data_IF_186922569444
#
_entry.id   IF_186922569444
#
_cell.length_a   1.000
_cell.length_b   1.000
_cell.length_c   1.000
_cell.angle_alpha   90.00
_cell.angle_beta   90.00
_cell.angle_gamma   90.00
#
_symmetry.space_group_name_H-M   'P 1'
#
loop_
_entity.id
_entity.type
_entity.pdbx_description
1 polymer ?
#
# COMPACT_ATOMS: atom_id res chain seq x y z
N UNK A 1 19.70 -3.15 49.30
CA UNK A 1 20.05 -2.20 49.19
C UNK A 1 20.46 -2.37 47.39
N UNK A 2 19.02 -2.05 46.55
CA UNK A 2 19.24 -2.15 44.77
C UNK A 2 20.62 -1.52 44.42
N UNK A 3 21.33 -1.60 43.89
CA UNK A 3 22.38 -1.08 42.82
C UNK A 3 21.67 0.07 41.92
N UNK A 4 21.70 0.93 42.17
CA UNK A 4 21.27 1.83 40.91
C UNK A 4 21.87 1.60 39.80
N UNK A 5 21.67 0.58 38.94
CA UNK A 5 22.18 0.40 37.78
C UNK A 5 22.16 0.94 36.77
N UNK A 6 23.08 1.80 36.58
CA UNK A 6 23.82 2.72 35.20
C UNK A 6 22.48 2.95 34.05
N UNK A 7 21.70 3.62 34.28
CA UNK A 7 20.20 3.46 33.56
C UNK A 7 21.15 3.79 32.07
N UNK A 8 21.31 3.33 31.05
CA UNK A 8 21.14 3.82 29.87
C UNK A 8 21.01 5.03 29.39
N UNK A 9 21.65 6.30 29.42
CA UNK A 9 21.27 7.21 28.75
C UNK A 9 20.88 7.19 27.12
N UNK A 10 20.18 8.05 26.81
CA UNK A 10 20.22 8.19 25.71
C UNK A 10 20.99 9.78 25.45
N UNK A 11 21.76 9.68 25.15
CA UNK A 11 22.67 10.88 24.64
C UNK A 11 22.22 11.79 23.07
N UNK A 12 21.03 12.17 23.22
CA UNK A 12 20.34 12.83 22.40
C UNK A 12 20.34 13.96 22.98
N UNK A 13 20.84 15.49 21.76
CA UNK A 13 20.66 17.19 22.11
C UNK A 13 20.17 17.20 20.81
N UNK A 14 19.61 18.36 20.76
CA UNK A 14 19.15 18.95 20.20
C UNK A 14 19.92 19.21 18.07
N UNK A 15 19.50 19.35 17.29
CA UNK A 15 20.10 19.03 15.79
C UNK A 15 20.25 19.63 15.51
N UNK A 16 19.05 21.26 15.10
CA UNK A 16 19.12 22.44 15.05
C UNK A 16 18.29 23.32 15.34
N UNK A 17 18.87 24.20 15.79
CA UNK A 17 18.15 25.47 16.72
C UNK A 17 16.54 26.01 16.64
N UNK A 18 15.74 25.45 17.12
CA UNK A 18 14.31 25.62 17.21
C UNK A 18 13.67 23.77 17.11
N UNK A 19 14.54 22.87 16.49
CA UNK A 19 14.23 21.15 16.54
C UNK A 19 13.30 21.02 17.49
N UNK A 20 12.66 21.74 18.99
CA UNK A 20 11.87 21.39 20.19
C UNK A 20 10.20 21.67 19.94
N UNK A 21 10.87 23.33 19.05
CA UNK A 21 9.64 24.00 18.75
C UNK A 21 8.55 23.50 17.20
N UNK A 22 10.01 22.95 16.69
CA UNK A 22 9.21 22.47 15.18
C UNK A 22 8.28 20.90 15.31
N UNK A 23 8.61 20.48 16.54
CA UNK A 23 8.76 19.05 16.68
C UNK A 23 7.26 19.17 17.63
N UNK A 24 7.73 19.95 17.96
CA UNK A 24 5.89 19.98 18.85
C UNK A 24 4.94 20.39 18.01
N UNK A 25 4.74 21.43 17.05
CA UNK A 25 4.09 21.90 15.89
C UNK A 25 3.49 20.22 15.06
N UNK A 26 4.64 19.71 14.72
CA UNK A 26 4.56 18.47 13.99
C UNK A 26 3.45 17.70 15.08
N UNK A 27 3.98 17.41 16.03
CA UNK A 27 2.84 16.21 16.93
C UNK A 27 1.33 16.91 16.85
N UNK A 28 1.40 18.23 17.07
CA UNK A 28 0.04 18.69 17.05
C UNK A 28 -0.93 18.89 16.08
N UNK A 29 -0.30 18.79 14.73
CA UNK A 29 -0.74 19.05 13.59
C UNK A 29 -1.20 17.21 13.08
N UNK A 30 -0.27 16.54 13.50
CA UNK A 30 -0.33 15.54 12.99
C UNK A 30 -1.75 14.50 13.32
N UNK A 31 -2.02 14.13 12.83
CA UNK A 31 -3.36 13.01 12.67
C UNK A 31 -3.21 11.51 12.78
N UNK A 32 -1.98 11.20 12.19
CA UNK A 32 -1.46 9.31 12.73
C UNK A 32 -1.15 9.24 13.80
N UNK A 33 -1.51 8.39 14.80
CA UNK A 33 -1.41 8.56 15.96
C UNK A 33 0.25 7.85 16.04
N UNK A 34 1.12 7.15 15.52
CA UNK A 34 1.87 6.46 14.98
C UNK A 34 3.30 7.72 14.92
N UNK A 35 2.85 8.33 13.62
CA UNK A 35 3.69 9.46 13.34
C UNK A 35 3.48 10.86 14.28
N UNK A 36 2.34 10.76 15.50
CA UNK A 36 2.67 11.93 16.00
C UNK A 36 3.66 11.29 17.47
N UNK A 37 3.37 10.20 17.86
CA UNK A 37 4.60 9.45 18.84
C UNK A 37 5.71 9.19 18.33
N UNK A 38 5.94 9.54 17.18
CA UNK A 38 7.63 9.62 16.76
C UNK A 38 7.81 10.94 17.13
N UNK A 39 7.39 12.12 16.62
CA UNK A 39 7.76 13.29 16.34
C UNK A 39 7.75 13.55 18.70
N UNK A 40 6.53 12.97 19.23
CA UNK A 40 6.64 13.46 20.58
C UNK A 40 8.50 12.27 21.25
N UNK A 41 8.54 11.58 20.84
CA UNK A 41 9.60 10.55 21.35
C UNK A 41 11.36 11.06 20.90
N UNK A 42 11.00 11.98 19.75
CA UNK A 42 12.11 12.69 19.26
C UNK A 42 12.38 14.14 20.36
N UNK A 43 11.08 14.65 20.01
CA UNK A 43 11.32 16.12 21.27
C UNK A 43 11.47 15.44 22.74
N UNK A 44 10.89 14.58 23.21
CA UNK A 44 11.29 14.39 24.85
C UNK A 44 12.77 13.95 24.76
N UNK A 45 13.25 13.03 23.82
CA UNK A 45 14.57 12.60 23.58
C UNK A 45 15.59 14.06 23.42
N UNK A 46 15.37 14.93 22.80
CA UNK A 46 16.23 16.07 22.49
C UNK A 46 16.16 16.88 23.51
N UNK A 47 14.65 16.93 24.91
CA UNK A 47 14.86 17.88 25.95
C UNK A 47 15.80 16.90 26.83
N UNK A 48 16.65 15.98 26.38
CA UNK A 48 16.79 15.06 27.28
C UNK A 48 16.27 14.25 28.08
N UNK A 49 15.02 13.79 28.07
CA UNK A 49 14.32 13.35 28.97
C UNK A 49 15.16 11.44 28.88
N UNK A 50 14.86 10.76 30.32
CA UNK A 50 15.29 8.71 29.57
C UNK A 50 13.92 7.99 28.54
N UNK A 51 14.48 7.43 28.12
CA UNK A 51 14.23 6.13 27.09
C UNK A 51 12.79 5.52 28.16
N UNK A 52 12.68 5.41 29.08
CA UNK A 52 11.40 4.69 29.79
C UNK A 52 10.86 5.76 30.37
N UNK A 53 11.15 6.86 30.73
CA UNK A 53 9.96 7.96 31.16
C UNK A 53 9.35 8.00 29.85
N UNK A 54 9.68 8.00 28.65
CA UNK A 54 9.21 8.62 27.24
C UNK A 54 8.84 7.34 27.23
N UNK A 55 9.00 6.78 27.23
CA UNK A 55 8.22 4.95 26.73
C UNK A 55 6.60 4.71 27.78
N UNK A 56 6.80 5.17 28.81
CA UNK A 56 5.41 4.85 29.61
C UNK A 56 4.59 5.90 29.66
N UNK A 57 5.18 7.59 29.28
CA UNK A 57 4.26 8.20 28.87
C UNK A 57 3.32 8.40 27.53
N UNK A 58 4.49 7.87 26.48
CA UNK A 58 3.41 7.67 25.34
C UNK A 58 2.94 5.88 24.97
N UNK A 59 2.72 5.30 26.11
CA UNK A 59 2.59 4.08 26.21
C UNK A 59 3.22 2.85 25.04
N UNK A 60 4.23 3.55 24.89
CA UNK A 60 5.34 2.52 23.86
C UNK A 60 6.00 1.76 24.02
N UNK A 61 6.65 0.94 23.47
CA UNK A 61 8.30 0.27 23.90
C UNK A 61 9.46 0.77 24.42
N UNK A 62 10.13 0.78 24.91
CA UNK A 62 11.71 1.08 25.20
C UNK A 62 12.42 1.48 23.58
N UNK A 63 12.47 0.12 22.52
CA UNK A 63 12.91 0.04 21.73
C UNK A 63 12.01 0.92 20.74
N UNK A 64 10.78 1.14 20.44
CA UNK A 64 10.28 2.39 19.84
C UNK A 64 10.67 4.02 19.64
N UNK A 65 11.02 4.14 21.59
CA UNK A 65 11.60 5.09 21.65
C UNK A 65 13.07 5.41 21.47
N UNK A 66 14.06 4.46 21.62
CA UNK A 66 15.43 4.36 21.24
C UNK A 66 15.76 4.24 19.59
N UNK A 67 14.62 3.60 18.62
CA UNK A 67 14.74 3.61 17.30
C UNK A 67 14.32 4.84 17.09
N UNK A 68 13.27 5.83 17.13
CA UNK A 68 13.22 7.27 16.69
C UNK A 68 13.59 8.27 17.25
N UNK A 69 14.30 7.91 18.37
CA UNK A 69 15.38 9.29 18.94
C UNK A 69 17.09 8.84 18.20
N UNK A 70 17.38 8.01 17.80
CA UNK A 70 18.08 7.88 17.12
C UNK A 70 18.05 7.89 15.67
N UNK A 71 17.02 7.54 15.19
CA UNK A 71 16.40 8.48 13.83
C UNK A 71 16.55 10.25 13.47
N UNK A 72 16.23 10.54 14.55
CA UNK A 72 16.13 11.73 14.89
C UNK A 72 17.19 12.36 14.59
N UNK A 73 18.45 11.44 15.56
CA UNK A 73 19.75 11.94 16.04
C UNK A 73 20.55 11.39 14.72
N UNK A 74 19.98 11.12 13.41
CA UNK A 74 21.44 10.42 12.07
C UNK A 74 20.09 11.51 11.40
N UNK A 75 19.50 11.86 11.08
CA UNK A 75 18.56 12.36 10.00
C UNK A 75 17.43 13.68 10.56
N UNK A 76 17.49 14.03 11.11
CA UNK A 76 16.50 15.06 12.09
C UNK A 76 14.83 15.22 12.01
N UNK A 77 14.73 15.86 11.57
CA UNK A 77 12.96 15.90 11.65
C UNK A 77 12.29 15.24 10.16
N UNK A 78 13.22 15.17 8.94
CA UNK A 78 12.97 14.05 7.93
C UNK A 78 12.77 12.77 8.07
N UNK A 79 13.87 12.47 9.10
CA UNK A 79 13.98 10.62 9.29
C UNK A 79 13.35 10.46 10.28
N UNK A 80 12.15 11.07 10.59
CA UNK A 80 11.03 10.74 11.46
C UNK A 80 10.11 10.64 10.57
N UNK A 81 9.49 10.85 9.48
CA UNK A 81 8.84 10.59 8.87
C UNK A 81 8.72 9.43 8.33
N UNK A 82 6.96 8.56 8.13
CA UNK A 82 7.46 7.50 7.62
C UNK A 82 7.66 6.90 5.92
N UNK A 83 8.77 6.37 5.58
CA UNK A 83 8.96 6.11 3.96
C UNK A 83 8.51 5.31 3.54
N UNK A 84 7.58 5.06 2.89
CA UNK A 84 6.37 4.40 2.11
C UNK A 84 7.29 2.90 1.95
N UNK A 85 7.08 2.24 2.60
CA UNK A 85 7.31 0.55 2.46
C UNK A 85 7.33 0.17 1.02
N UNK A 86 8.71 0.16 0.63
CA UNK A 86 8.73 -0.75 -0.59
C UNK A 86 8.31 -1.61 -0.67
N UNK A 87 7.61 -1.52 -1.48
CA UNK A 87 6.16 -2.50 -2.18
C UNK A 87 7.46 -3.76 -2.91
N UNK A 88 6.82 -4.61 -3.15
CA UNK A 88 7.51 -6.00 -4.38
C UNK A 88 7.57 -5.21 -5.34
N UNK A 89 8.99 -4.64 -5.69
CA UNK A 89 9.14 -4.33 -7.40
C UNK A 89 8.29 -5.74 -8.18
N UNK A 90 7.49 -4.90 -9.33
CA UNK A 90 6.97 -5.90 -10.49
C UNK A 90 8.35 -6.54 -11.24
N UNK A 91 7.97 -7.71 -11.28
CA UNK A 91 8.80 -8.55 -12.30
C UNK A 91 8.88 -8.12 -13.64
N UNK A 92 8.30 -7.39 -14.21
CA UNK A 92 7.63 -6.76 -15.29
C UNK A 92 8.48 -5.34 -15.09
N UNK A 93 9.36 -5.02 -15.76
CA UNK A 93 9.74 -3.18 -15.36
C UNK A 93 11.18 -3.34 -16.70
N UNK A 94 11.07 -1.55 -16.83
CA UNK A 94 11.86 -1.11 -17.70
C UNK A 94 11.53 -1.34 -19.34
N UNK A 95 13.03 -2.12 -19.87
CA UNK A 95 12.69 -2.47 -21.15
C UNK A 95 12.07 -3.36 -21.49
N UNK A 96 11.52 -4.52 -20.50
CA UNK A 96 10.97 -5.77 -20.44
C UNK A 96 9.05 -4.97 -20.64
N UNK A 97 8.89 -4.04 -20.01
CA UNK A 97 7.60 -3.29 -19.92
C UNK A 97 7.63 -2.65 -21.46
N UNK A 98 8.38 -2.19 -21.56
CA UNK A 98 8.58 -1.19 -23.11
C UNK A 98 8.16 -2.26 -24.37
N UNK A 99 8.57 -3.14 -24.23
CA UNK A 99 8.83 -4.22 -25.03
C UNK A 99 7.31 -4.85 -25.07
N UNK A 100 6.70 -5.43 -23.92
CA UNK A 100 5.37 -6.02 -23.72
C UNK A 100 4.38 -4.69 -24.43
N UNK A 101 4.61 -3.30 -24.24
CA UNK A 101 3.43 -2.79 -24.77
C UNK A 101 3.71 -2.28 -25.72
N UNK A 102 4.83 -1.92 -26.30
CA UNK A 102 4.79 -1.85 -28.24
C UNK A 102 4.47 -3.30 -28.51
N UNK A 103 4.82 -4.69 -28.09
CA UNK A 103 4.06 -5.87 -28.64
C UNK A 103 2.82 -6.02 -28.67
N UNK A 104 2.14 -5.19 -27.57
CA UNK A 104 0.50 -4.94 -27.47
C UNK A 104 -0.66 -4.09 -28.35
N UNK A 105 0.11 -2.76 -28.18
CA UNK A 105 0.03 -1.81 -29.44
C UNK A 105 0.33 -2.47 -31.07
N UNK A 106 1.24 -3.12 -31.12
CA UNK A 106 1.26 -3.73 -32.52
C UNK A 106 -0.05 -4.63 -32.70
N UNK A 107 -0.91 -5.10 -31.68
CA UNK A 107 -1.74 -5.94 -32.16
C UNK A 107 -1.86 -7.25 -31.97
N UNK A 108 -2.84 -8.52 -32.29
CA UNK A 108 -2.72 -9.81 -32.23
C UNK A 108 -1.93 -10.04 -33.94
N UNK A 109 -0.39 -10.80 -33.75
CA UNK A 109 -0.08 -11.17 -34.98
C UNK A 109 -0.55 -12.98 -35.36
N UNK A 110 -0.47 -13.19 -36.60
CA UNK A 110 -0.97 -14.47 -37.39
C UNK A 110 -0.44 -15.66 -36.48
N UNK A 111 0.85 -15.16 -35.64
CA UNK A 111 1.50 -16.02 -35.18
C UNK A 111 0.40 -17.05 -34.18
N UNK A 112 -0.57 -15.36 -33.57
CA UNK A 112 -1.17 -15.57 -32.13
C UNK A 112 -2.64 -16.57 -31.90
N UNK A 113 -2.66 -16.70 -33.72
CA UNK A 113 -4.29 -17.35 -34.05
C UNK A 113 -5.26 -16.71 -33.16
N UNK A 114 -5.30 -15.59 -32.26
CA UNK A 114 -6.36 -15.13 -31.64
C UNK A 114 -6.57 -13.60 -32.22
N UNK A 115 -7.76 -12.95 -32.61
CA UNK A 115 -7.86 -11.50 -33.08
C UNK A 115 -8.25 -10.53 -31.51
N UNK A 116 -8.01 -10.91 -30.56
CA UNK A 116 -8.19 -9.94 -29.50
C UNK A 116 -6.66 -10.98 -28.43
N UNK A 117 -6.04 -10.57 -27.76
CA UNK A 117 -4.96 -10.51 -26.59
C UNK A 117 -5.71 -10.99 -25.69
N UNK A 118 -5.65 -11.96 -24.42
CA UNK A 118 -6.00 -12.20 -23.34
C UNK A 118 -5.01 -12.50 -22.46
N UNK A 119 -5.55 -12.16 -21.02
CA UNK A 119 -4.62 -12.64 -20.43
C UNK A 119 -3.72 -13.67 -20.33
N UNK A 120 -4.29 -14.80 -20.71
CA UNK A 120 -2.91 -15.97 -20.87
C UNK A 120 -2.39 -15.80 -22.06
N UNK A 121 -2.72 -15.12 -23.39
CA UNK A 121 -1.73 -14.95 -24.46
C UNK A 121 -0.71 -13.81 -23.94
N UNK A 122 -0.84 -12.70 -23.33
CA UNK A 122 0.11 -11.92 -22.66
C UNK A 122 0.97 -12.67 -21.40
N UNK A 123 0.61 -13.78 -21.03
CA UNK A 123 1.21 -14.65 -20.16
C UNK A 123 2.34 -15.65 -21.13
N UNK A 124 1.89 -16.19 -21.86
CA UNK A 124 2.77 -16.98 -23.24
C UNK A 124 3.81 -16.02 -23.73
N UNK A 125 3.06 -14.90 -24.22
CA UNK A 125 3.94 -14.00 -24.90
C UNK A 125 5.34 -13.63 -24.01
N UNK A 126 4.78 -13.12 -23.00
CA UNK A 126 5.95 -12.72 -21.90
C UNK A 126 7.34 -13.98 -21.26
N UNK A 127 6.42 -15.24 -21.30
CA UNK A 127 7.63 -16.43 -21.44
C UNK A 127 8.00 -16.83 -22.73
N UNK A 128 7.93 -16.61 -23.78
CA UNK A 128 8.08 -16.98 -25.21
C UNK A 128 9.35 -15.92 -25.58
N UNK A 129 8.66 -14.20 -25.84
CA UNK A 129 9.39 -13.82 -26.23
C UNK A 129 10.29 -12.68 -25.19
N UNK A 130 9.81 -12.46 -23.77
CA UNK A 130 10.28 -11.69 -23.04
C UNK A 130 11.39 -12.78 -21.97
N UNK A 131 11.56 -13.97 -21.48
CA UNK A 131 11.72 -15.47 -20.71
C UNK A 131 11.21 -15.50 -19.42
N UNK A 132 10.59 -13.97 -19.49
CA UNK A 132 9.55 -13.97 -17.88
C UNK A 132 9.01 -14.77 -17.44
N UNK A 133 8.85 -15.75 -16.58
CA UNK A 133 7.62 -16.52 -15.84
C UNK A 133 6.93 -15.91 -14.65
N UNK A 134 6.13 -15.18 -15.44
CA UNK A 134 5.09 -14.56 -14.42
C UNK A 134 3.22 -14.90 -14.18
N UNK A 135 3.34 -15.19 -13.01
CA UNK A 135 1.54 -15.41 -12.71
C UNK A 135 0.66 -14.08 -13.45
N UNK A 136 -0.40 -15.00 -14.03
CA UNK A 136 -1.52 -14.03 -14.14
C UNK A 136 -1.81 -13.24 -13.30
N UNK A 137 -1.80 -12.90 -12.10
CA UNK A 137 -1.96 -12.00 -11.38
C UNK A 137 -0.78 -11.13 -11.47
N UNK A 138 -0.07 -11.33 -11.76
CA UNK A 138 1.27 -10.58 -12.41
C UNK A 138 1.04 -10.15 -13.23
N UNK A 139 0.95 -10.62 -14.20
CA UNK A 139 0.22 -10.51 -16.01
C UNK A 139 -0.83 -9.06 -15.53
N UNK A 140 -2.20 -9.18 -14.94
CA UNK A 140 -2.89 -8.07 -14.70
C UNK A 140 -2.41 -6.93 -13.81
N UNK A 141 -1.33 -7.25 -12.83
CA UNK A 141 -1.15 -6.21 -12.70
C UNK A 141 -0.24 -5.22 -13.31
N UNK A 142 0.51 -5.80 -14.07
CA UNK A 142 1.43 -5.28 -15.33
C UNK A 142 0.48 -4.50 -16.14
N UNK A 143 -0.97 -5.32 -16.44
CA UNK A 143 -1.42 -3.93 -17.93
C UNK A 143 -2.10 -2.95 -16.89
N UNK A 144 -2.39 -3.06 -15.77
CA UNK A 144 -3.01 -2.10 -15.00
C UNK A 144 -2.57 -0.85 -15.04
N UNK A 145 -0.79 -1.24 -14.14
CA UNK A 145 0.10 -0.69 -14.16
C UNK A 145 0.54 0.46 -15.61
N UNK A 146 0.61 -0.26 -16.56
CA UNK A 146 0.55 0.20 -18.14
C UNK A 146 -0.50 0.95 -18.62
N UNK A 147 -1.84 1.12 -17.71
CA UNK A 147 -3.41 1.57 -18.79
C UNK A 147 -4.10 0.66 -18.79
N UNK A 148 -3.92 -0.12 -19.51
CA UNK A 148 -4.45 -1.11 -20.47
C UNK A 148 -5.64 -1.94 -19.02
N UNK A 149 -7.07 -2.01 -19.63
CA UNK A 149 -8.29 -2.73 -19.07
C UNK A 149 -8.71 -3.95 -19.49
N UNK A 150 -9.07 -4.88 -18.99
CA UNK A 150 -9.98 -6.03 -19.13
C UNK A 150 -11.25 -5.85 -20.34
N UNK A 151 -11.23 -5.83 -21.07
CA UNK A 151 -12.52 -5.69 -21.97
C UNK A 151 -13.24 -6.40 -21.16
N UNK A 152 -14.52 -6.23 -20.47
CA UNK A 152 -15.32 -6.61 -19.85
C UNK A 152 -16.41 -6.96 -20.91
N UNK A 153 -16.90 -7.87 -21.34
CA UNK A 153 -18.12 -8.69 -22.36
C UNK A 153 -19.44 -7.47 -21.80
N UNK A 154 -19.98 -7.18 -22.63
CA UNK A 154 -20.81 -6.06 -22.28
C UNK A 154 -22.11 -7.09 -22.30
N UNK A 155 -22.66 -6.36 -20.85
CA UNK A 155 -23.75 -7.45 -20.18
C UNK A 155 -24.92 -7.83 -21.15
N UNK A 156 -25.02 -8.67 -21.75
CA UNK A 156 -25.98 -9.64 -22.39
C UNK A 156 -27.40 -9.25 -21.53
N UNK A 157 -28.42 -8.21 -22.18
CA UNK A 157 -29.58 -8.33 -21.78
C UNK A 157 -30.16 -9.41 -22.16
N UNK A 158 -31.59 -10.31 -21.19
CA UNK A 158 -31.60 -11.25 -21.58
C UNK A 158 -32.86 -11.66 -21.87
N UNK A 159 -33.35 -10.61 -22.62
CA UNK A 159 -34.34 -10.38 -23.71
C UNK A 159 -34.38 -10.67 -25.17
N UNK A 160 -33.47 -11.60 -25.35
CA UNK A 160 -33.11 -11.99 -26.94
C UNK A 160 -32.37 -13.83 -26.72
N UNK A 161 -33.23 -14.50 -26.08
CA UNK A 161 -33.42 -15.84 -27.23
C UNK A 161 -34.44 -16.66 -26.08
N UNK A 162 -35.47 -16.84 -26.79
CA UNK A 162 -36.26 -17.84 -26.12
C UNK A 162 -36.13 -19.56 -26.20
N UNK A 163 -35.68 -19.83 -25.12
CA UNK A 163 -35.72 -21.51 -25.12
C UNK A 163 -34.69 -22.09 -23.93
N UNK A 164 -36.02 -22.29 -22.44
CA UNK A 164 -35.33 -22.29 -21.51
C UNK A 164 -34.27 -23.82 -21.16
N UNK A 165 -32.89 -24.03 -21.53
CA UNK A 165 -32.17 -24.98 -21.14
C UNK A 165 -32.24 -25.46 -19.49
N UNK A 166 -33.01 -26.23 -18.96
CA UNK A 166 -33.11 -27.08 -17.74
C UNK A 166 -31.37 -27.05 -16.94
N UNK A 167 -31.04 -25.73 -16.52
CA UNK A 167 -29.67 -26.33 -15.88
C UNK A 167 -30.61 -26.45 -13.91
N UNK A 168 -30.89 -28.06 -13.77
CA UNK A 168 -31.30 -28.14 -12.41
C UNK A 168 -30.59 -27.06 -11.50
N UNK A 169 -31.40 -26.26 -10.87
CA UNK A 169 -30.55 -26.06 -9.44
C UNK A 169 -30.29 -26.61 -8.23
N UNK A 170 -28.81 -27.16 -8.50
CA UNK A 170 -29.00 -27.66 -6.89
C UNK A 170 -28.75 -26.49 -5.83
N UNK A 171 -29.88 -26.71 -5.11
CA UNK A 171 -29.66 -25.87 -3.87
C UNK A 171 -28.39 -26.76 -2.88
N UNK A 172 -27.67 -25.50 -2.22
CA UNK A 172 -27.13 -25.97 -1.37
C UNK A 172 -27.31 -25.14 -0.05
N UNK A 173 -28.01 -25.11 1.37
CA UNK A 173 -28.74 -23.93 1.96
C UNK A 173 -26.86 -23.43 2.52
N UNK A 174 -27.71 -22.35 3.36
CA UNK A 174 -26.43 -21.26 3.75
C UNK A 174 -25.93 -21.93 5.28
N UNK A 175 -24.44 -21.58 5.53
CA UNK A 175 -23.57 -21.80 6.67
C UNK A 175 -23.26 -20.23 6.55
N UNK A 176 -23.91 -19.25 7.82
CA UNK A 176 -23.62 -18.28 8.62
C UNK A 176 -22.04 -18.52 9.28
N UNK A 177 -21.31 -17.82 9.74
CA UNK A 177 -21.29 -16.61 10.54
C UNK A 177 -19.70 -16.00 10.16
N UNK A 178 -19.69 -14.81 10.39
CA UNK A 178 -18.52 -13.91 10.62
C UNK A 178 -18.67 -12.69 10.51
N UNK A 179 -19.17 -11.58 10.75
CA UNK A 179 -19.31 -9.66 10.46
C UNK A 179 -17.73 -9.23 9.90
N UNK A 180 -18.62 -7.69 10.17
CA UNK A 180 -17.68 -6.92 8.91
C UNK A 180 -16.70 -5.59 9.45
N UNK A 181 -16.02 -4.96 8.69
CA UNK A 181 -15.59 -3.48 9.04
C UNK A 181 -15.09 -3.07 7.39
N UNK A 182 -15.69 -2.61 7.14
CA UNK A 182 -15.56 -1.65 5.52
C UNK A 182 -15.14 -0.21 6.87
N UNK A 183 -13.54 0.14 6.44
CA UNK A 183 -13.72 2.08 6.79
C UNK A 183 -12.31 2.46 5.98
N UNK A 184 -12.44 2.73 4.78
CA UNK A 184 -12.11 3.61 4.42
C UNK A 184 -13.02 4.51 3.65
N UNK A 185 -13.35 5.58 4.68
CA UNK A 185 -14.46 6.54 4.00
C UNK A 185 -13.81 7.34 3.09
N UNK A 186 -15.11 7.41 1.79
CA UNK A 186 -15.00 8.19 0.92
C UNK A 186 -15.22 9.88 1.79
N UNK A 187 -14.70 10.32 1.52
CA UNK A 187 -15.07 12.51 1.62
C UNK A 187 -14.85 12.75 0.62
N UNK A 188 -15.57 12.85 -0.46
CA UNK A 188 -15.93 14.01 -1.33
C UNK A 188 -17.44 13.97 -1.75
N UNK A 189 -18.20 14.87 -1.57
CA UNK A 189 -19.08 15.19 -2.50
C UNK A 189 -19.13 14.91 -3.70
N UNK A 190 -20.31 14.07 -4.21
CA UNK A 190 -20.58 14.37 -5.74
C UNK A 190 -22.83 14.68 -5.70
N UNK A 191 -22.91 16.05 -6.17
CA UNK A 191 -24.23 16.06 -6.03
C UNK A 191 -24.86 15.79 -7.53
N UNK A 192 -25.74 14.78 -7.96
CA UNK A 192 -26.61 14.75 -8.54
C UNK A 192 -27.06 13.75 -8.31
N UNK A 193 -29.06 14.12 -7.91
CA UNK A 193 -29.95 13.80 -7.82
C UNK A 193 -30.88 14.44 -8.05
N UNK A 194 -31.05 15.25 -9.05
CA UNK A 194 -32.16 16.15 -9.63
C UNK A 194 -32.40 15.99 -10.89
N UNK A 195 -33.97 16.25 -11.64
CA UNK A 195 -34.85 15.49 -12.50
C UNK A 195 -34.87 14.02 -12.35
N UNK A 196 -36.05 13.63 -12.34
CA UNK A 196 -37.72 14.52 -13.05
C UNK A 196 -38.01 13.62 -13.85
#
# INVERSE_FOLDING_TARGET
MIRSARRPTMLITERETGDEVRLRALARAERDAEQKDRNLAALHAASGAQALTIAWMLCRSRAFVQRWAYAYRDGGIDALRDKPRGGSRPKIRGAAAQKLKARLDAGPTSKDKVCTLRGKDVQRILREELGAEVSLSSVYRTLHSMGYSCLAPRPRHESRTSRPRRSSRTRAPPLCEHRPRCAHAARRACPCLLHG
#
